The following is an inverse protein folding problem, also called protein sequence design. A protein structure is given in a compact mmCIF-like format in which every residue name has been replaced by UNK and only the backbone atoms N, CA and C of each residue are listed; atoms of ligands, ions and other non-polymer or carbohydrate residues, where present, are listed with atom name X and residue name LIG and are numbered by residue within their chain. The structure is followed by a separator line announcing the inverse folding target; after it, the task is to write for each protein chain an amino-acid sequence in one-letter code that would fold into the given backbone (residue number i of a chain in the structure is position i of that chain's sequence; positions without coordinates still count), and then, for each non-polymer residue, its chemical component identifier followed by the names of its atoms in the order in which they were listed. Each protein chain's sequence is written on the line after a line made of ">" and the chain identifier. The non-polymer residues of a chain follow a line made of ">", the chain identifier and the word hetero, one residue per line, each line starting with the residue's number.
data_IF_228855477081
#
_entry.id   IF_228855477081
#
_cell.length_a   1.000
_cell.length_b   1.000
_cell.length_c   1.000
_cell.angle_alpha   90.00
_cell.angle_beta   90.00
_cell.angle_gamma   90.00
#
_symmetry.space_group_name_H-M   'P 1'
#
loop_
_entity.id
_entity.type
_entity.pdbx_description
1 polymer ?
#
# COMPACT_ATOMS: atom_id res chain seq x y z
N UNK A 1 5.85 -27.54 2.16
CA UNK A 1 6.52 -26.23 1.71
C UNK A 1 5.44 -26.34 0.43
N UNK A 2 5.73 -24.89 -0.32
CA UNK A 2 5.13 -24.60 -1.92
C UNK A 2 5.62 -25.04 -2.66
N UNK A 3 5.07 -26.09 -3.41
CA UNK A 3 5.29 -26.47 -5.24
C UNK A 3 5.86 -25.10 -5.68
N UNK A 4 7.37 -25.09 -6.12
CA UNK A 4 8.16 -24.28 -7.26
C UNK A 4 7.86 -24.20 -8.65
N UNK A 5 6.48 -25.03 -8.68
CA UNK A 5 5.72 -24.32 -9.95
C UNK A 5 4.33 -23.68 -9.77
N UNK A 6 4.40 -23.28 -8.44
CA UNK A 6 3.00 -22.39 -8.33
C UNK A 6 3.71 -20.93 -7.80
N UNK A 7 5.37 -20.44 -7.92
CA UNK A 7 5.81 -19.58 -7.87
C UNK A 7 5.99 -19.14 -8.71
N UNK A 8 5.52 -17.44 -8.86
CA UNK A 8 5.93 -16.48 -9.63
C UNK A 8 6.62 -15.26 -9.46
N UNK A 9 7.97 -15.17 -10.00
CA UNK A 9 8.88 -14.21 -9.02
C UNK A 9 8.45 -12.86 -10.23
N UNK A 10 8.43 -11.78 -9.53
CA UNK A 10 7.65 -10.18 -10.13
C UNK A 10 9.17 -9.65 -9.80
N UNK A 11 8.80 -8.69 -10.77
CA UNK A 11 10.06 -7.56 -10.56
C UNK A 11 9.03 -6.25 -10.41
N UNK A 12 9.17 -5.20 -10.34
CA UNK A 12 9.04 -3.63 -10.45
C UNK A 12 8.61 -3.11 -11.50
N UNK A 13 7.75 -2.40 -11.34
CA UNK A 13 7.27 -2.00 -12.78
C UNK A 13 6.70 -2.32 -13.89
N UNK A 14 5.71 -3.50 -13.30
CA UNK A 14 5.87 -4.66 -14.83
C UNK A 14 4.15 -4.91 -14.11
N UNK A 15 3.19 -5.54 -15.36
CA UNK A 15 2.11 -5.96 -15.60
C UNK A 15 2.09 -6.95 -15.78
N UNK A 16 1.22 -7.81 -15.15
CA UNK A 16 0.93 -9.44 -15.11
C UNK A 16 -0.13 -9.82 -15.51
N UNK A 17 -0.76 -11.09 -15.51
CA UNK A 17 -1.69 -12.20 -15.44
C UNK A 17 -1.84 -13.27 -15.43
N UNK A 18 -2.02 -13.66 -14.34
CA UNK A 18 -1.76 -14.64 -13.92
C UNK A 18 -3.47 -15.60 -13.40
N UNK A 19 -3.52 -16.91 -13.50
CA UNK A 19 -4.99 -17.36 -14.03
C UNK A 19 -6.09 -16.27 -14.13
N UNK A 20 -6.22 -15.20 -14.92
CA UNK A 20 -7.22 -14.81 -15.44
C UNK A 20 -7.25 -13.42 -14.37
N UNK A 21 -6.03 -13.06 -13.32
CA UNK A 21 -5.99 -11.97 -12.48
C UNK A 21 -4.78 -11.04 -13.18
N UNK A 22 -5.26 -9.51 -13.39
CA UNK A 22 -4.55 -8.56 -13.84
C UNK A 22 -4.03 -8.28 -12.62
N UNK A 23 -2.58 -7.55 -12.43
CA UNK A 23 -2.07 -6.97 -11.61
C UNK A 23 -0.89 -6.33 -12.07
N UNK A 24 -0.23 -5.33 -11.62
CA UNK A 24 0.44 -4.72 -11.51
C UNK A 24 1.58 -4.26 -10.24
N UNK A 25 3.34 -4.26 -10.33
CA UNK A 25 3.77 -3.99 -9.43
C UNK A 25 4.40 -2.61 -9.43
N UNK A 26 4.36 -2.14 -7.65
CA UNK A 26 4.64 -1.00 -7.74
C UNK A 26 5.87 -1.25 -6.92
N UNK A 27 7.11 -0.06 -7.11
CA UNK A 27 8.32 -0.13 -6.67
C UNK A 27 7.63 0.22 -4.97
N UNK A 28 8.54 -0.47 -3.96
CA UNK A 28 7.57 -0.45 -1.95
C UNK A 28 9.26 0.30 -1.66
N UNK A 29 9.70 1.10 -1.43
CA UNK A 29 10.73 1.31 -0.54
C UNK A 29 10.59 2.27 0.82
N UNK A 30 12.14 2.71 1.14
CA UNK A 30 12.10 4.14 1.74
C UNK A 30 12.83 5.07 1.36
N UNK A 31 12.73 6.01 1.79
CA UNK A 31 13.24 7.64 1.39
C UNK A 31 14.34 7.72 2.35
N UNK A 32 13.81 7.88 3.48
CA UNK A 32 14.65 8.51 4.63
C UNK A 32 14.92 7.60 5.92
N UNK A 33 15.03 6.18 5.32
CA UNK A 33 15.53 5.10 6.67
C UNK A 33 16.00 3.79 5.46
N UNK A 34 16.21 3.04 6.18
CA UNK A 34 17.29 2.28 6.18
C UNK A 34 16.77 0.54 5.89
N UNK A 35 15.70 0.62 6.50
CA UNK A 35 14.80 -0.71 6.47
C UNK A 35 14.56 -1.52 5.02
N UNK A 36 14.14 -1.01 4.17
CA UNK A 36 13.77 -1.13 2.96
C UNK A 36 14.22 -0.51 2.06
N UNK A 37 15.52 -0.45 1.52
CA UNK A 37 16.08 0.04 0.55
C UNK A 37 15.53 -0.16 -1.23
N UNK A 38 15.58 0.53 -1.57
CA UNK A 38 14.99 0.15 -3.35
C UNK A 38 15.36 -0.88 -3.98
N UNK A 39 17.21 -0.81 -3.85
CA UNK A 39 17.94 -1.79 -4.45
C UNK A 39 17.26 -3.29 -4.19
N UNK A 40 16.31 -3.66 -3.18
CA UNK A 40 15.70 -4.46 -3.00
C UNK A 40 14.54 -5.27 -3.89
N UNK A 41 14.39 -4.49 -4.57
CA UNK A 41 13.68 -4.39 -5.30
C UNK A 41 11.92 -5.12 -5.32
N UNK A 42 11.84 -4.44 -3.65
CA UNK A 42 10.08 -4.91 -3.28
C UNK A 42 9.34 -3.99 -3.92
N UNK A 43 8.28 -4.79 -3.66
CA UNK A 43 7.35 -4.53 -4.60
C UNK A 43 5.58 -4.49 -3.43
N UNK A 44 4.96 -2.90 -4.00
CA UNK A 44 3.43 -3.53 -3.67
C UNK A 44 2.72 -3.94 -4.89
N UNK A 45 1.27 -3.81 -4.80
CA UNK A 45 0.48 -4.41 -6.13
C UNK A 45 -0.95 -3.73 -6.40
N UNK A 46 -0.77 -3.76 -7.63
CA UNK A 46 -2.03 -3.21 -7.98
C UNK A 46 -2.80 -4.32 -8.50
N UNK A 47 -4.29 -5.12 -7.96
CA UNK A 47 -4.92 -6.24 -8.38
C UNK A 47 -6.46 -5.37 -8.85
N UNK A 48 -6.58 -5.96 -9.93
CA UNK A 48 -7.84 -6.01 -10.33
C UNK A 48 -8.83 -6.98 -10.36
N UNK A 49 -9.85 -6.71 -9.88
CA UNK A 49 -11.11 -7.56 -9.55
C UNK A 49 -12.26 -7.19 -9.93
N UNK A 50 -12.50 -7.74 -10.62
CA UNK A 50 -14.13 -7.22 -10.72
C UNK A 50 -14.29 -5.79 -10.97
N UNK A 51 -13.42 -5.06 -11.84
CA UNK A 51 -13.53 -3.62 -12.49
C UNK A 51 -13.09 -3.15 -11.51
N UNK A 52 -12.57 -3.63 -10.33
CA UNK A 52 -12.12 -2.82 -9.10
C UNK A 52 -10.68 -2.96 -8.85
N UNK A 53 -9.89 -1.57 -8.65
CA UNK A 53 -8.40 -1.50 -8.88
C UNK A 53 -8.15 -1.54 -7.18
N UNK A 54 -7.60 -2.26 -6.43
CA UNK A 54 -7.04 -2.38 -5.39
C UNK A 54 -5.89 -2.16 -5.38
N UNK A 55 -5.06 -1.24 -4.74
CA UNK A 55 -3.66 -0.93 -4.19
C UNK A 55 -3.34 -1.38 -2.64
N UNK A 56 -2.50 -2.46 -2.87
CA UNK A 56 -1.70 -3.06 -1.79
C UNK A 56 -0.01 -2.42 -1.53
N UNK A 57 0.19 -1.58 -0.77
CA UNK A 57 1.30 -0.39 -0.86
C UNK A 57 2.34 -1.21 0.17
N UNK A 58 2.30 -2.26 0.56
CA UNK A 58 3.64 -2.67 1.03
C UNK A 58 4.19 -2.23 2.03
N UNK A 59 5.26 -2.31 2.91
CA UNK A 59 6.32 -1.84 3.54
C UNK A 59 6.96 -0.39 2.64
N UNK A 60 6.24 0.56 2.36
CA UNK A 60 7.01 1.74 1.76
C UNK A 60 6.83 3.22 2.01
N UNK A 61 7.51 4.17 1.88
CA UNK A 61 7.28 5.30 2.09
C UNK A 61 6.49 6.10 1.35
N UNK A 62 6.09 7.15 1.09
CA UNK A 62 5.68 8.22 -0.12
C UNK A 62 6.66 8.19 -1.41
N UNK A 63 6.34 7.34 -2.18
CA UNK A 63 7.24 7.57 -3.77
C UNK A 63 6.78 7.97 -4.70
N UNK A 64 7.69 8.78 -5.97
CA UNK A 64 7.41 8.82 -6.96
C UNK A 64 6.41 8.35 -7.83
N UNK A 65 6.45 6.71 -7.79
CA UNK A 65 5.67 5.75 -8.48
C UNK A 65 4.20 5.78 -7.72
N UNK A 66 4.22 5.81 -6.06
CA UNK A 66 2.87 5.06 -5.67
C UNK A 66 2.28 6.25 -6.12
N UNK A 67 2.61 7.89 -5.46
CA UNK A 67 1.41 9.13 -6.05
C UNK A 67 1.12 8.95 -7.33
N UNK A 68 1.67 8.08 -8.28
CA UNK A 68 0.91 7.93 -9.80
C UNK A 68 0.03 6.87 -9.44
N UNK A 69 -0.47 5.76 -8.62
CA UNK A 69 -1.07 4.89 -8.63
C UNK A 69 -2.59 5.31 -9.03
N UNK A 70 -3.48 4.80 -9.81
CA UNK A 70 -5.00 4.88 -10.03
C UNK A 70 -5.70 3.95 -9.15
N UNK A 71 -6.07 3.72 -8.15
CA UNK A 71 -6.93 2.62 -7.67
C UNK A 71 -8.29 2.91 -7.28
N UNK A 72 -9.58 2.09 -6.96
CA UNK A 72 -10.56 2.37 -6.23
C UNK A 72 -9.89 2.43 -4.68
N UNK A 73 -9.74 1.02 -4.54
CA UNK A 73 -9.28 1.08 -2.60
C UNK A 73 -8.09 1.03 -2.87
N UNK A 74 -7.41 1.80 -1.49
CA UNK A 74 -6.04 1.48 -0.86
C UNK A 74 -5.63 1.03 -0.06
N UNK A 75 -4.99 -0.15 0.42
CA UNK A 75 -4.53 -0.36 1.68
C UNK A 75 -2.70 0.03 2.30
N UNK A 76 -2.61 1.30 3.09
CA UNK A 76 -1.55 1.66 3.07
C UNK A 76 -1.03 1.57 4.93
N UNK A 77 0.26 1.35 5.36
CA UNK A 77 0.66 1.47 6.23
C UNK A 77 0.88 2.45 6.80
N UNK A 78 0.40 2.98 8.14
CA UNK A 78 0.12 3.78 9.53
C UNK A 78 1.13 3.82 10.06
N UNK A 79 2.09 2.52 10.46
CA UNK A 79 2.97 2.00 11.93
C UNK A 79 4.08 2.95 11.83
N UNK A 80 4.27 4.09 11.15
CA UNK A 80 5.64 4.96 11.42
C UNK A 80 6.70 4.56 11.27
N UNK A 81 7.33 3.57 12.42
CA UNK A 81 8.91 3.32 12.25
C UNK A 81 9.35 2.84 11.15
N UNK A 82 8.96 1.68 10.18
CA UNK A 82 9.65 1.02 8.97
C UNK A 82 9.04 1.30 7.83
N UNK A 83 7.28 2.05 7.77
CA UNK A 83 6.96 2.55 7.20
C UNK A 83 6.61 4.06 7.19
N UNK A 84 5.81 4.58 6.09
CA UNK A 84 5.08 5.72 6.67
C UNK A 84 4.14 5.95 7.94
N UNK A 85 4.09 7.05 8.41
CA UNK A 85 3.65 7.28 9.64
C UNK A 85 1.63 7.94 9.36
N UNK A 86 0.82 8.11 10.18
CA UNK A 86 -0.25 8.70 9.82
C UNK A 86 -0.43 9.31 9.21
N UNK A 87 0.46 10.18 8.86
CA UNK A 87 0.28 12.22 8.26
C UNK A 87 0.51 11.85 6.89
N UNK A 88 1.92 10.72 6.78
CA UNK A 88 2.63 11.00 5.25
C UNK A 88 1.41 9.84 5.12
N UNK A 89 0.85 8.60 5.52
CA UNK A 89 -0.09 8.14 4.42
C UNK A 89 -1.15 8.70 4.26
N UNK A 90 -1.48 9.68 5.24
CA UNK A 90 -2.85 10.82 5.03
C UNK A 90 -2.77 11.42 3.31
N UNK A 91 -1.10 11.94 3.84
CA UNK A 91 -0.74 12.92 2.53
C UNK A 91 -1.33 12.03 1.10
N UNK A 92 -0.55 10.73 1.16
CA UNK A 92 -0.36 9.96 -0.15
C UNK A 92 -1.75 9.83 -0.51
N UNK A 93 -2.49 9.50 0.23
CA UNK A 93 -3.94 8.85 -0.11
C UNK A 93 -4.82 9.76 -0.35
N UNK A 94 -4.56 11.25 0.03
CA UNK A 94 -5.13 12.39 -0.02
C UNK A 94 -4.81 12.65 -2.23
N UNK A 95 -3.34 12.93 -2.54
CA UNK A 95 -2.71 13.30 -3.60
C UNK A 95 -3.47 12.28 -4.38
N UNK A 96 -3.32 10.61 -4.24
CA UNK A 96 -3.23 9.48 -4.79
C UNK A 96 -5.10 9.62 -5.05
N UNK A 97 -6.00 10.11 -4.48
CA UNK A 97 -7.46 10.24 -4.91
C UNK A 97 -8.40 8.07 -4.73
N UNK A 98 -7.90 7.85 -3.75
CA UNK A 98 -9.10 6.74 -4.40
C UNK A 98 -10.26 6.94 -3.84
N UNK A 99 -11.57 6.05 -3.62
CA UNK A 99 -13.19 6.38 -3.43
C UNK A 99 -12.50 5.68 -1.81
N UNK A 100 -11.68 4.40 -1.78
CA UNK A 100 -11.80 3.77 0.03
C UNK A 100 -10.13 4.24 -0.13
N UNK A 101 -9.70 4.10 1.40
CA UNK A 101 -8.49 4.29 2.29
C UNK A 101 -8.69 3.29 3.04
N UNK A 102 -7.89 2.23 3.82
CA UNK A 102 -7.65 1.64 4.46
C UNK A 102 -6.54 1.01 5.36
N UNK A 103 -6.52 1.80 6.43
CA UNK A 103 -4.90 1.51 6.93
C UNK A 103 -4.43 0.48 7.64
N UNK A 104 -3.39 -0.12 7.37
CA UNK A 104 -3.06 -1.47 7.80
C UNK A 104 -1.31 -1.09 8.66
N UNK A 105 -1.17 -2.63 8.76
CA UNK A 105 0.84 -2.31 9.44
C UNK A 105 0.47 -1.58 10.88
N UNK A 106 -0.17 -2.16 11.84
CA UNK A 106 -0.94 -1.20 13.08
C UNK A 106 -1.24 -2.04 14.05
N UNK A 107 -0.47 -1.53 15.49
CA UNK A 107 -1.43 -2.28 16.59
C UNK A 107 -1.12 -3.42 17.17
N UNK A 108 0.21 -4.07 16.72
CA UNK A 108 0.88 -5.24 17.71
C UNK A 108 2.14 -4.99 18.01
N UNK A 109 3.07 -4.83 16.88
CA UNK A 109 4.80 -4.28 16.64
C UNK A 109 4.99 -3.06 17.09
N UNK A 110 4.41 -2.30 15.97
CA UNK A 110 4.42 -0.73 15.44
C UNK A 110 2.82 -0.22 15.26
N UNK A 111 2.51 1.05 15.95
CA UNK A 111 1.84 1.81 15.73
C UNK A 111 0.71 1.21 16.40
N UNK A 112 -0.39 2.26 16.58
CA UNK A 112 -1.72 2.16 17.68
C UNK A 112 -2.61 2.32 16.93
N UNK A 113 -3.71 1.37 17.30
CA UNK A 113 -5.29 1.80 16.75
C UNK A 113 -6.12 3.35 16.96
N UNK A 114 -4.90 4.34 17.52
CA UNK A 114 -5.32 5.49 17.43
C UNK A 114 -4.31 6.27 16.09
N UNK A 115 -3.63 5.90 15.44
CA UNK A 115 -2.47 6.14 14.19
C UNK A 115 -3.99 5.76 13.44
N UNK A 116 -4.45 4.59 13.25
CA UNK A 116 -5.82 4.26 12.09
C UNK A 116 -6.49 5.44 12.43
N UNK A 117 -7.09 5.65 13.46
CA UNK A 117 -8.22 6.89 13.60
C UNK A 117 -7.58 8.08 13.04
N UNK A 118 -6.32 8.25 13.68
CA UNK A 118 -5.98 9.84 13.33
C UNK A 118 -6.14 10.40 11.94
N UNK A 119 -5.20 8.55 10.85
CA UNK A 119 -4.88 8.94 9.47
C UNK A 119 -6.32 9.01 8.97
N UNK A 120 -7.51 8.54 9.19
CA UNK A 120 -8.83 8.69 8.85
C UNK A 120 -9.40 10.19 9.21
N UNK A 121 -8.96 10.73 10.19
CA UNK A 121 -9.42 12.54 10.36
C UNK A 121 -8.60 13.18 8.99
N UNK A 122 -7.55 12.92 9.15
CA UNK A 122 -6.91 13.71 7.64
C UNK A 122 -7.44 13.29 6.45
N UNK A 123 -7.88 12.25 6.18
CA UNK A 123 -8.37 11.95 4.86
C UNK A 123 -9.14 13.15 3.97
N UNK A 124 -9.19 13.57 2.80
CA UNK A 124 -10.55 14.59 2.03
C UNK A 124 -11.72 13.72 2.11
N UNK A 125 -12.78 14.50 2.29
CA UNK A 125 -14.41 13.93 2.84
C UNK A 125 -14.54 13.58 1.35
N UNK A 126 -13.93 13.51 0.64
CA UNK A 126 -14.76 12.72 -0.82
C UNK A 126 -13.71 11.37 -0.38
N UNK A 127 -12.79 11.02 0.36
CA UNK A 127 -12.10 9.63 0.38
C UNK A 127 -12.91 8.80 1.56
N UNK A 128 -13.62 7.93 2.14
CA UNK A 128 -13.83 6.82 2.62
C UNK A 128 -12.85 6.17 3.72
N UNK A 129 -12.72 6.49 4.65
CA UNK A 129 -11.55 5.55 5.39
C UNK A 129 -12.52 4.86 6.07
N UNK A 130 -11.88 3.37 6.18
CA UNK A 130 -12.74 2.31 6.74
C UNK A 130 -11.32 1.25 7.57
N UNK A 131 -11.65 1.19 8.82
CA UNK A 131 -10.94 0.13 9.95
C UNK A 131 -11.22 -1.04 9.65
N UNK A 132 -10.39 -2.17 9.28
CA UNK A 132 -10.34 -3.34 8.97
C UNK A 132 -9.80 -4.41 10.38
N UNK A 133 -8.64 -3.93 10.56
CA UNK A 133 -8.06 -4.57 11.78
C UNK A 133 -8.43 -3.97 12.99
N UNK A 134 -8.59 -4.76 13.85
CA UNK A 134 -9.50 -4.52 15.27
C UNK A 134 -8.15 -5.23 16.33
#
# INVERSE_FOLDING_TARGET
>A
GINKDAIITVEPNKKYMVQGIKFETIPAYNINKTFHPKENDWVGYVIELNDIRYYIAGDTDITEENKRVKCDVAFVPVGGTYTMDFKEAAQLINEMQPKVAVPIHYGSIVGTKQDAEEFIKLLNQNIKGTILMR
#
